data_IF_939030548476
#
_entry.id   IF_939030548476
#
_cell.length_a   1.000
_cell.length_b   1.000
_cell.length_c   1.000
_cell.angle_alpha   90.00
_cell.angle_beta   90.00
_cell.angle_gamma   90.00
#
_symmetry.space_group_name_H-M   'P 1'
#
loop_
_entity.id
_entity.type
_entity.pdbx_description
1 polymer ?
#
# COMPACT_ATOMS: atom_id res chain seq x y z
N UNK A 1 -18.01 1.83 3.55
CA UNK A 1 -17.52 0.73 4.15
C UNK A 1 -16.41 0.56 2.65
N UNK A 2 -15.52 -0.18 3.62
CA UNK A 2 -13.59 -0.56 2.83
C UNK A 2 -13.81 -1.98 3.58
N UNK A 3 -13.65 -2.48 2.41
CA UNK A 3 -13.07 -3.98 2.61
C UNK A 3 -12.10 -4.21 2.09
N UNK A 4 -11.00 -5.36 2.51
CA UNK A 4 -9.94 -6.07 1.74
C UNK A 4 -10.73 -6.89 0.87
N UNK A 5 -10.33 -6.82 0.03
CA UNK A 5 -11.08 -8.36 -0.86
C UNK A 5 -9.63 -9.43 -1.52
N UNK A 6 -9.62 -10.60 -1.10
CA UNK A 6 -8.76 -11.53 -1.77
C UNK A 6 -8.78 -11.49 -2.80
N UNK A 7 -7.95 -12.72 -3.46
CA UNK A 7 -8.03 -12.82 -4.77
C UNK A 7 -8.55 -14.30 -4.96
N UNK A 8 -8.58 -15.69 -3.82
CA UNK A 8 -9.28 -16.38 -4.20
C UNK A 8 -10.89 -16.05 -2.96
N UNK A 9 -11.04 -14.74 -2.94
CA UNK A 9 -12.69 -14.38 -2.17
C UNK A 9 -13.39 -14.19 -3.97
N UNK A 10 -12.50 -13.07 -4.79
CA UNK A 10 -13.35 -13.05 -5.92
C UNK A 10 -13.39 -14.80 -6.74
N UNK A 11 -12.47 -15.60 -6.78
CA UNK A 11 -11.94 -16.63 -7.62
C UNK A 11 -13.60 -17.56 -6.91
N UNK A 12 -13.97 -17.20 -5.57
CA UNK A 12 -15.00 -18.46 -5.08
C UNK A 12 -16.40 -17.67 -4.81
N UNK A 13 -16.46 -16.74 -5.24
CA UNK A 13 -17.38 -15.62 -5.63
C UNK A 13 -18.12 -15.39 -4.27
N UNK A 14 -17.35 -15.17 -3.27
CA UNK A 14 -17.79 -14.46 -1.65
C UNK A 14 -17.93 -13.34 -1.99
N UNK A 15 -17.62 -12.49 -2.73
CA UNK A 15 -18.19 -11.18 -3.21
C UNK A 15 -19.25 -10.95 -4.10
N UNK A 16 -19.50 -11.62 -4.54
CA UNK A 16 -20.53 -12.05 -5.86
C UNK A 16 -22.03 -11.20 -4.94
N UNK A 17 -22.78 -10.45 -6.10
CA UNK A 17 -24.34 -10.31 -6.44
C UNK A 17 -24.55 -8.91 -5.50
N UNK A 18 -23.34 -8.31 -5.65
CA UNK A 18 -22.89 -6.72 -5.04
C UNK A 18 -21.95 -5.71 -6.05
N UNK A 19 -22.27 -4.54 -6.54
CA UNK A 19 -20.98 -3.90 -7.16
C UNK A 19 -20.66 -2.99 -6.80
N UNK A 20 -19.29 -3.01 -5.95
CA UNK A 20 -18.43 -1.73 -5.67
C UNK A 20 -18.25 -0.48 -6.50
N UNK A 21 -18.68 0.30 -5.40
CA UNK A 21 -18.05 1.83 -5.92
C UNK A 21 -17.18 1.91 -6.69
N UNK A 22 -15.83 2.06 -5.59
CA UNK A 22 -14.45 1.25 -5.94
C UNK A 22 -13.83 0.32 -5.71
N UNK A 23 -13.36 0.03 -6.77
CA UNK A 23 -12.25 -1.01 -6.98
C UNK A 23 -10.77 -0.52 -6.89
N UNK A 24 -10.16 -0.80 -5.91
CA UNK A 24 -8.48 -0.59 -5.88
C UNK A 24 -7.21 -1.55 -6.12
N UNK A 25 -6.47 -1.25 -7.07
CA UNK A 25 -5.46 -2.16 -7.31
C UNK A 25 -4.19 -1.25 -6.67
N UNK A 26 -3.73 -2.03 -5.72
CA UNK A 26 -2.11 -1.14 -5.27
C UNK A 26 -0.73 -1.56 -5.38
N UNK A 27 -0.61 -3.21 -5.48
CA UNK A 27 0.56 -3.41 -5.96
C UNK A 27 0.00 -5.48 -6.45
N UNK A 28 0.75 -5.99 -7.19
CA UNK A 28 0.84 -7.24 -7.18
C UNK A 28 2.36 -8.54 -7.15
N UNK A 29 2.82 -8.91 -6.25
CA UNK A 29 4.05 -9.58 -6.50
C UNK A 29 3.55 -10.95 -6.28
N UNK A 30 4.98 -11.90 -6.77
CA UNK A 30 4.53 -13.20 -6.38
C UNK A 30 4.40 -13.70 -5.07
N UNK A 31 2.75 -14.40 -4.65
CA UNK A 31 2.39 -14.59 -3.45
C UNK A 31 1.41 -16.27 -3.77
N UNK A 32 0.70 -16.71 -2.98
CA UNK A 32 -0.41 -17.24 -2.48
C UNK A 32 -0.35 -18.04 -3.74
N UNK A 33 0.93 -18.83 -4.10
CA UNK A 33 1.30 -20.08 -5.06
C UNK A 33 1.40 -21.24 -4.08
N UNK A 34 0.38 -22.24 -4.90
CA UNK A 34 1.01 -23.00 -3.91
C UNK A 34 -0.47 -24.36 -4.11
N UNK A 35 -0.12 -25.41 -3.42
CA UNK A 35 -1.22 -26.73 -3.43
C UNK A 35 -2.48 -26.36 -2.96
N UNK A 36 -2.89 -25.35 -2.17
CA UNK A 36 -4.19 -24.99 -1.66
C UNK A 36 -4.66 -23.62 -1.81
N UNK A 37 -3.84 -22.86 -3.13
CA UNK A 37 -3.50 -21.61 -3.18
C UNK A 37 -3.82 -21.65 -4.64
N UNK A 38 -3.66 -20.55 -5.68
CA UNK A 38 -3.41 -20.38 -7.13
C UNK A 38 -2.73 -21.29 -7.78
N UNK A 39 -2.63 -21.88 -8.89
CA UNK A 39 -2.20 -22.93 -9.70
C UNK A 39 -0.98 -22.24 -9.54
N UNK A 40 -1.16 -20.71 -10.78
CA UNK A 40 -0.08 -19.68 -10.76
C UNK A 40 -0.03 -18.44 -11.29
N UNK A 41 1.15 -17.78 -10.94
CA UNK A 41 0.62 -16.05 -10.79
C UNK A 41 0.04 -15.29 -11.83
N UNK A 42 -0.29 -16.06 -12.98
CA UNK A 42 -1.16 -15.86 -13.90
C UNK A 42 -2.92 -15.85 -13.43
N UNK A 43 -2.83 -16.83 -12.79
CA UNK A 43 -4.22 -17.08 -12.32
C UNK A 43 -4.79 -16.11 -10.77
N UNK A 44 -3.68 -16.10 -10.34
CA UNK A 44 -3.30 -14.91 -9.18
C UNK A 44 -4.04 -13.95 -9.55
N UNK A 45 -3.12 -13.23 -10.85
CA UNK A 45 -3.62 -12.07 -11.55
C UNK A 45 -4.84 -11.86 -11.88
N UNK A 46 -5.40 -13.10 -12.66
CA UNK A 46 -6.70 -12.72 -13.40
C UNK A 46 -7.49 -12.98 -12.25
N UNK A 47 -8.03 -13.92 -10.94
CA UNK A 47 -8.18 -13.57 -10.11
C UNK A 47 -8.39 -12.18 -9.54
N UNK A 48 -7.35 -11.44 -9.12
CA UNK A 48 -7.44 -10.16 -8.77
C UNK A 48 -7.92 -9.29 -9.92
N UNK A 49 -7.70 -9.25 -10.88
CA UNK A 49 -8.63 -8.33 -12.29
C UNK A 49 -10.13 -8.30 -12.24
N UNK A 50 -10.86 -9.70 -11.39
CA UNK A 50 -12.31 -10.05 -11.68
C UNK A 50 -12.69 -8.76 -10.40
N UNK A 51 -11.97 -7.92 -9.76
CA UNK A 51 -12.39 -7.03 -9.01
C UNK A 51 -12.94 -5.61 -10.19
N UNK A 52 -12.19 -5.19 -11.10
CA UNK A 52 -12.32 -4.65 -12.14
C UNK A 52 -13.39 -4.60 -13.32
N UNK A 53 -14.32 -5.72 -13.00
CA UNK A 53 -15.32 -6.40 -13.54
C UNK A 53 -16.97 -5.90 -12.67
N UNK A 54 -16.41 -5.85 -11.71
CA UNK A 54 -17.26 -5.62 -10.81
C UNK A 54 -17.48 -4.28 -9.76
N UNK A 55 -16.67 -3.53 -10.29
CA UNK A 55 -16.94 -2.17 -9.31
C UNK A 55 -17.04 -0.71 -10.75
N UNK A 56 -17.74 0.35 -10.40
CA UNK A 56 -18.20 1.62 -10.80
C UNK A 56 -16.98 1.63 -11.48
N UNK A 57 -16.35 2.63 -10.53
CA UNK A 57 -14.58 2.90 -10.95
C UNK A 57 -13.91 1.98 -10.18
N UNK A 58 -12.73 1.93 -11.09
CA UNK A 58 -11.57 1.21 -10.97
C UNK A 58 -10.49 2.27 -10.33
N UNK A 59 -9.72 1.85 -9.41
CA UNK A 59 -8.55 3.13 -8.95
C UNK A 59 -7.02 1.94 -9.03
N UNK A 60 -5.96 2.63 -10.04
CA UNK A 60 -4.83 1.58 -10.59
C UNK A 60 -3.57 2.48 -10.06
N UNK A 61 -2.77 1.66 -9.53
CA UNK A 61 -1.21 1.92 -9.44
C UNK A 61 -0.79 2.10 -10.92
N UNK A 62 -0.73 2.63 -11.50
CA UNK A 62 -0.10 2.87 -12.50
C UNK A 62 1.15 2.48 -12.72
N UNK A 63 2.33 2.41 -11.66
CA UNK A 63 3.77 2.08 -11.49
C UNK A 63 4.34 0.29 -11.40
N UNK A 64 2.84 -0.23 -10.98
CA UNK A 64 3.30 -1.62 -10.69
C UNK A 64 3.40 -2.45 -12.55
N UNK A 65 4.29 -3.10 -12.77
CA UNK A 65 4.49 -3.64 -13.73
C UNK A 65 4.04 -4.88 -13.87
N UNK A 66 2.76 -5.16 -13.30
CA UNK A 66 1.35 -5.97 -13.60
C UNK A 66 -0.10 -5.16 -14.16
N UNK A 67 -0.29 -4.32 -13.96
CA UNK A 67 -1.31 -3.53 -14.05
C UNK A 67 -2.02 -3.46 -14.79
N UNK A 68 -1.27 -3.56 -16.43
CA UNK A 68 -1.70 -3.99 -17.73
C UNK A 68 -2.91 -5.39 -17.51
N UNK A 69 -1.96 -6.25 -17.05
CA UNK A 69 -2.91 -7.60 -16.75
C UNK A 69 -3.68 -7.46 -15.98
N UNK A 70 -3.87 -6.73 -15.00
CA UNK A 70 -5.30 -6.33 -14.05
C UNK A 70 -6.65 -5.54 -14.46
N UNK A 71 -6.39 -5.12 -15.47
CA UNK A 71 -6.87 -4.10 -16.75
C UNK A 71 -7.22 -4.04 -17.89
N UNK A 72 -7.11 -5.29 -17.68
CA UNK A 72 -6.89 -6.42 -19.10
C UNK A 72 -8.49 -6.09 -19.84
N UNK A 73 -9.39 -6.79 -18.95
CA UNK A 73 -10.59 -7.21 -19.29
C UNK A 73 -11.40 -6.24 -18.32
N UNK A 74 -11.15 -5.04 -17.80
CA UNK A 74 -11.90 -3.77 -16.71
C UNK A 74 -13.05 -3.82 -17.93
N UNK A 75 -14.31 -3.29 -17.15
CA UNK A 75 -15.63 -3.04 -17.43
C UNK A 75 -15.93 -1.17 -16.74
N UNK A 76 -14.89 -0.78 -15.52
CA UNK A 76 -15.22 0.22 -14.82
C UNK A 76 -14.32 1.51 -15.81
N UNK A 77 -14.82 2.81 -15.10
CA UNK A 77 -14.48 3.60 -15.87
C UNK A 77 -12.58 3.63 -14.42
N UNK A 78 -11.77 4.23 -15.50
CA UNK A 78 -10.31 3.30 -14.56
C UNK A 78 -9.76 4.91 -14.10
N UNK A 79 -9.52 5.17 -13.26
CA UNK A 79 -8.52 6.19 -13.00
C UNK A 79 -6.97 6.08 -12.19
N UNK A 80 -5.72 6.88 -12.15
CA UNK A 80 -4.52 6.48 -12.18
C UNK A 80 -3.97 6.82 -11.13
N UNK A 81 -2.81 6.89 -10.15
CA UNK A 81 -2.06 7.12 -9.38
C UNK A 81 -0.47 6.69 -9.61
N UNK A 82 0.64 7.70 -9.48
CA UNK A 82 1.85 7.06 -9.39
C UNK A 82 2.70 8.29 -8.92
N UNK A 83 4.21 7.50 -8.89
CA UNK A 83 4.91 8.44 -8.18
C UNK A 83 6.34 8.40 -9.27
N UNK A 84 5.82 8.02 -10.75
CA UNK A 84 7.30 7.92 -11.29
C UNK A 84 6.71 8.29 -12.89
N UNK A 85 5.41 7.95 -13.67
CA UNK A 85 4.70 8.46 -14.31
C UNK A 85 3.18 9.38 -14.94
N UNK A 86 3.14 9.72 -15.63
CA UNK A 86 1.74 10.47 -16.11
C UNK A 86 0.57 9.90 -15.29
N UNK A 87 -0.21 10.65 -14.58
CA UNK A 87 -1.42 9.72 -13.58
C UNK A 87 -2.19 10.53 -13.42
N UNK A 88 -3.53 10.09 -13.44
CA UNK A 88 -4.90 11.41 -12.65
C UNK A 88 -4.35 12.11 -11.33
N UNK A 89 -3.82 11.40 -10.69
CA UNK A 89 -2.97 12.06 -9.24
C UNK A 89 -1.71 11.56 -9.04
N UNK A 90 -0.30 12.31 -9.21
CA UNK A 90 0.83 11.80 -9.12
C UNK A 90 1.85 12.85 -8.03
N UNK A 91 2.88 11.81 -7.20
CA UNK A 91 3.12 12.69 -6.26
C UNK A 91 4.97 13.46 -7.10
N UNK A 92 4.81 14.03 -7.03
CA UNK A 92 6.49 15.11 -6.70
C UNK A 92 7.12 14.99 -5.60
N UNK A 93 8.12 15.71 -5.28
CA UNK A 93 9.24 15.84 -4.81
C UNK A 93 9.08 15.16 -3.06
N UNK A 94 9.16 13.97 -3.12
CA UNK A 94 9.18 13.09 -2.14
C UNK A 94 10.40 13.14 -1.30
N UNK A 95 10.36 13.23 -0.32
CA UNK A 95 11.27 13.80 0.71
C UNK A 95 10.57 12.89 1.85
N UNK A 96 12.20 12.60 3.21
CA UNK A 96 11.47 11.76 4.26
C UNK A 96 11.45 13.20 5.14
N UNK A 97 10.29 13.00 6.18
CA UNK A 97 10.35 14.30 7.37
C UNK A 97 10.71 13.26 8.43
N UNK A 98 11.96 14.58 8.90
CA UNK A 98 12.49 14.00 9.92
C UNK A 98 12.70 15.19 10.72
N UNK A 99 11.99 15.54 11.37
CA UNK A 99 11.54 16.58 12.40
C UNK A 99 11.40 16.15 13.91
N UNK A 100 12.38 16.57 14.96
CA UNK A 100 12.12 16.39 16.14
C UNK A 100 11.52 15.16 16.65
N UNK A 101 12.04 13.47 15.82
CA UNK A 101 11.99 12.84 16.10
C UNK A 101 10.49 12.28 15.35
N UNK A 102 10.36 13.18 14.58
CA UNK A 102 8.82 12.56 13.86
C UNK A 102 9.91 12.11 12.88
N UNK A 103 8.88 10.53 12.05
CA UNK A 103 9.34 9.93 11.32
C UNK A 103 8.29 10.11 9.87
N UNK A 104 8.30 10.27 9.12
CA UNK A 104 6.85 10.11 7.96
C UNK A 104 7.93 10.19 6.04
N UNK A 105 6.67 10.60 5.50
CA UNK A 105 7.15 11.07 4.40
C UNK A 105 6.52 12.30 4.38
N UNK A 106 7.09 13.57 3.24
CA UNK A 106 6.27 14.35 2.90
C UNK A 106 6.50 14.30 1.38
N UNK A 107 5.25 14.86 0.49
CA UNK A 107 5.52 15.21 -0.77
C UNK A 107 4.59 15.91 -1.53
N UNK A 108 4.38 16.75 -2.83
CA UNK A 108 3.57 17.48 -3.75
C UNK A 108 3.07 16.52 -4.60
N UNK A 109 1.69 16.85 -4.64
CA UNK A 109 0.97 16.23 -5.97
C UNK A 109 0.68 16.80 -6.92
N UNK A 110 0.56 16.55 -8.51
CA UNK A 110 -0.27 17.07 -9.40
C UNK A 110 -1.44 16.54 -10.01
N UNK A 111 -2.03 16.81 -10.96
CA UNK A 111 -3.15 16.21 -11.54
C UNK A 111 -4.65 16.40 -10.74
N UNK A 112 -5.56 15.63 -10.50
CA UNK A 112 -6.50 16.33 -9.81
C UNK A 112 -6.83 16.84 -8.61
N UNK A 113 -5.29 16.73 -8.05
CA UNK A 113 -5.41 17.38 -6.77
C UNK A 113 -3.81 17.85 -6.76
N UNK A 114 -3.42 19.31 -6.27
CA UNK A 114 -2.70 20.07 -6.44
C UNK A 114 -1.91 20.63 -5.31
N UNK A 115 -1.55 19.94 -4.20
CA UNK A 115 -1.07 20.11 -3.02
C UNK A 115 0.29 19.59 -2.74
N UNK A 116 0.38 20.21 -1.10
CA UNK A 116 1.53 19.29 -0.20
C UNK A 116 1.00 18.58 1.14
N UNK A 117 1.48 17.03 0.81
CA UNK A 117 1.18 16.37 1.74
C UNK A 117 1.86 15.90 2.62
N UNK A 118 1.55 15.52 3.87
CA UNK A 118 2.54 15.01 5.25
C UNK A 118 2.09 13.49 5.50
N UNK A 119 2.32 12.57 5.85
CA UNK A 119 2.31 11.26 6.25
C UNK A 119 3.08 10.82 7.20
N UNK A 120 2.69 10.70 8.70
CA UNK A 120 3.47 9.73 9.48
C UNK A 120 3.76 8.35 9.68
N UNK A 121 3.52 8.09 8.39
CA UNK A 121 4.10 6.36 8.27
C UNK A 121 5.44 6.68 7.08
N UNK A 122 6.77 6.19 7.70
CA UNK A 122 7.49 5.98 6.90
C UNK A 122 7.99 4.95 5.57
N UNK A 123 8.28 5.31 4.73
CA UNK A 123 8.92 4.94 3.36
C UNK A 123 7.90 5.11 2.24
N UNK A 124 8.39 4.52 1.01
CA UNK A 124 7.51 4.70 -0.10
C UNK A 124 6.29 4.48 -0.25
N UNK A 125 6.29 3.39 0.23
CA UNK A 125 4.77 2.83 0.55
C UNK A 125 4.31 3.34 0.92
N UNK A 126 4.09 4.22 1.72
CA UNK A 126 3.17 4.95 2.38
C UNK A 126 2.73 6.36 1.52
N UNK A 127 3.78 7.00 0.82
CA UNK A 127 3.02 7.94 -0.33
C UNK A 127 2.45 6.97 -1.61
N UNK A 128 2.77 5.59 -1.62
CA UNK A 128 1.26 5.01 -2.74
C UNK A 128 0.27 5.01 -2.06
N UNK A 129 0.04 4.38 -0.60
CA UNK A 129 -1.10 4.05 -0.02
C UNK A 129 -1.73 5.60 -0.03
N UNK A 130 -0.86 6.92 0.38
CA UNK A 130 -1.75 8.04 0.30
C UNK A 130 -2.06 8.68 -0.69
N UNK A 131 -1.52 8.31 -2.24
CA UNK A 131 -2.12 8.77 -3.07
C UNK A 131 -3.59 7.91 -3.80
N UNK A 132 -3.58 6.49 -3.31
CA UNK A 132 -4.50 5.87 -3.91
C UNK A 132 -5.64 6.21 -2.37
N UNK A 133 -5.59 6.62 -1.26
CA UNK A 133 -6.68 7.30 -0.26
C UNK A 133 -7.05 8.69 -0.99
N UNK A 134 -6.53 9.66 -1.06
CA UNK A 134 -6.69 11.11 -1.73
C UNK A 134 -7.30 10.72 -3.18
N UNK A 135 -6.69 10.07 -3.77
CA UNK A 135 -7.89 9.94 -5.30
C UNK A 135 -9.05 9.31 -5.06
N UNK A 136 -8.99 7.88 -3.92
CA UNK A 136 -10.29 7.53 -3.85
C UNK A 136 -11.63 8.45 -2.67
N UNK A 137 -10.57 9.26 -1.77
CA UNK A 137 -11.56 10.03 -1.38
C UNK A 137 -12.01 11.46 -1.72
N UNK A 138 -10.94 12.24 -3.14
CA UNK A 138 -11.63 12.93 -4.03
C UNK A 138 -12.53 12.73 -4.81
N UNK A 139 -12.64 11.22 -5.56
CA UNK A 139 -13.66 10.96 -5.72
C UNK A 139 -15.06 10.90 -5.44
N UNK A 140 -14.91 10.22 -4.00
CA UNK A 140 -15.83 10.45 -2.89
C UNK A 140 -16.51 12.33 -2.73
N UNK A 141 -16.11 13.08 -3.17
CA UNK A 141 -16.28 14.63 -3.13
C UNK A 141 -15.45 14.97 -1.72
N UNK A 142 -14.93 14.60 -0.97
CA UNK A 142 -14.10 14.77 0.15
C UNK A 142 -12.97 15.96 0.04
N UNK A 143 -13.28 16.99 0.68
CA UNK A 143 -12.52 18.25 0.38
C UNK A 143 -11.02 17.91 0.61
N UNK A 144 -10.18 18.84 -0.21
CA UNK A 144 -8.57 18.57 -0.19
C UNK A 144 -8.48 18.52 1.50
N UNK A 145 -8.93 19.68 1.87
CA UNK A 145 -7.77 19.88 3.52
C UNK A 145 -8.72 18.94 4.38
N UNK A 146 -9.90 18.66 4.36
CA UNK A 146 -10.29 17.05 5.01
C UNK A 146 -9.61 15.92 4.59
N UNK A 147 -9.27 15.66 3.39
CA UNK A 147 -8.26 14.53 3.30
C UNK A 147 -6.64 14.64 4.28
N UNK A 148 -6.21 15.67 3.64
CA UNK A 148 -5.16 16.24 4.03
C UNK A 148 -5.23 16.10 5.74
N UNK A 149 -5.87 16.70 6.58
CA UNK A 149 -5.80 16.58 7.82
C UNK A 149 -5.61 15.26 8.29
N UNK A 150 -6.54 14.31 7.69
CA UNK A 150 -6.69 12.92 7.58
C UNK A 150 -5.65 11.75 7.72
N UNK A 151 -5.00 12.46 6.18
CA UNK A 151 -3.35 11.54 6.55
C UNK A 151 -2.00 12.07 7.49
N UNK A 152 -2.40 13.38 7.82
CA UNK A 152 -1.54 13.56 9.09
C UNK A 152 -1.94 13.39 10.20
N UNK A 153 -2.78 12.54 10.63
CA UNK A 153 -3.51 12.11 12.06
C UNK A 153 -3.65 10.56 11.73
N UNK A 154 -3.42 9.88 10.77
CA UNK A 154 -3.69 8.27 10.08
C UNK A 154 -2.07 7.70 11.02
N UNK A 155 -3.13 6.70 12.00
CA UNK A 155 -1.79 5.49 12.56
C UNK A 155 -2.83 4.14 12.06
N UNK A 156 -1.75 3.44 11.83
CA UNK A 156 -2.09 1.89 11.16
C UNK A 156 -1.36 0.88 12.20
N UNK A 157 -2.36 0.63 13.52
CA UNK A 157 -1.55 -0.35 14.33
C UNK A 157 -1.09 -1.56 13.82
N UNK A 158 0.46 -1.75 14.30
CA UNK A 158 1.25 -3.16 13.66
C UNK A 158 1.73 -3.00 12.77
N UNK A 159 1.84 -1.37 11.67
CA UNK A 159 2.25 -1.11 10.87
C UNK A 159 3.16 0.19 10.71
N UNK A 160 4.60 0.10 10.73
CA UNK A 160 5.75 1.02 11.07
C UNK A 160 4.87 1.90 12.13
N UNK A 161 4.43 0.97 13.46
CA UNK A 161 3.91 2.04 14.53
C UNK A 161 4.84 2.43 15.29
N UNK A 162 5.09 3.84 15.40
CA UNK A 162 5.63 4.60 16.53
C UNK A 162 5.43 4.04 17.66
N UNK A 163 5.50 3.35 18.78
CA UNK A 163 5.54 3.60 20.21
C UNK A 163 6.46 4.24 21.39
N UNK A 164 5.85 5.12 21.89
CA UNK A 164 6.48 6.15 22.57
C UNK A 164 6.53 5.72 23.97
N UNK A 165 7.74 5.29 23.95
CA UNK A 165 8.55 4.49 25.13
C UNK A 165 9.49 5.76 25.74
N UNK A 166 10.37 6.34 25.33
CA UNK A 166 11.52 7.02 25.31
C UNK A 166 12.02 8.10 24.79
N UNK A 167 12.52 9.27 24.73
CA UNK A 167 12.76 9.90 24.40
C UNK A 167 14.39 10.10 23.61
N UNK A 168 14.97 8.60 24.17
CA UNK A 168 16.30 8.44 23.77
C UNK A 168 16.60 7.83 22.41
N UNK A 169 15.55 7.06 21.99
CA UNK A 169 15.53 5.19 21.28
C UNK A 169 13.54 5.66 20.74
N UNK A 170 14.02 5.35 19.88
CA UNK A 170 12.20 4.89 18.50
C UNK A 170 12.06 3.51 19.27
N UNK A 171 11.43 3.26 19.39
CA UNK A 171 10.59 2.14 19.29
C UNK A 171 9.32 2.16 17.74
N UNK A 172 9.87 0.74 17.33
CA UNK A 172 8.91 0.53 16.16
C UNK A 172 7.86 -0.89 16.15
N UNK A 173 6.72 -0.76 15.83
CA UNK A 173 5.83 -2.01 15.61
C UNK A 173 5.36 -2.14 14.07
N UNK A 174 5.93 -3.24 13.39
CA UNK A 174 5.57 -3.56 12.45
C UNK A 174 5.11 -4.94 12.26
N UNK A 175 4.37 -5.21 11.12
CA UNK A 175 3.91 -6.61 10.78
C UNK A 175 4.72 -7.05 9.69
N UNK A 176 5.53 -7.16 9.05
CA UNK A 176 6.66 -7.12 7.89
C UNK A 176 7.01 -9.01 8.71
N UNK A 177 6.80 -9.78 7.68
CA UNK A 177 6.67 -10.83 7.98
C UNK A 177 7.36 -12.39 6.79
N UNK A 178 7.74 -11.32 5.85
CA UNK A 178 8.26 -12.29 4.95
C UNK A 178 10.03 -11.10 4.17
N UNK A 179 11.33 -11.94 3.33
CA UNK A 179 11.57 -10.80 2.99
C UNK A 179 12.06 -9.67 2.66
N UNK A 180 10.80 -9.46 1.63
CA UNK A 180 10.89 -8.33 0.77
C UNK A 180 10.26 -7.46 1.87
N UNK A 181 9.27 -7.80 2.64
CA UNK A 181 8.31 -6.38 3.40
C UNK A 181 9.63 -6.03 4.61
N UNK A 182 10.20 -6.61 5.22
CA UNK A 182 11.15 -7.01 6.00
C UNK A 182 12.88 -5.93 5.86
N UNK A 183 13.05 -6.43 4.18
CA UNK A 183 14.24 -5.82 3.91
C UNK A 183 13.96 -3.81 3.85
N UNK A 184 12.33 -3.76 3.05
CA UNK A 184 11.68 -2.79 2.57
C UNK A 184 11.57 -1.83 3.97
N UNK A 185 10.90 -2.24 5.08
CA UNK A 185 11.08 -1.48 6.28
C UNK A 185 12.45 -1.36 7.27
N UNK A 186 13.38 -1.92 6.89
CA UNK A 186 14.77 -2.08 7.29
C UNK A 186 15.39 -0.83 6.44
N UNK A 187 15.50 -1.03 5.58
CA UNK A 187 16.42 -0.10 4.30
C UNK A 187 15.68 1.32 4.80
N UNK A 188 14.26 1.44 4.96
CA UNK A 188 13.51 2.62 5.10
C UNK A 188 13.89 3.38 6.69
N UNK A 189 13.99 2.90 7.41
CA UNK A 189 14.63 3.12 8.58
C UNK A 189 16.32 3.40 8.79
N UNK A 190 16.91 2.82 8.18
CA UNK A 190 17.98 3.90 7.38
C UNK A 190 18.46 5.39 7.09
N UNK A 191 17.73 5.54 6.34
CA UNK A 191 17.04 6.40 5.55
C UNK A 191 17.44 7.70 6.69
N UNK A 192 16.84 7.50 8.12
CA UNK A 192 16.85 8.10 9.21
C UNK A 192 18.00 8.15 9.84
N UNK A 193 19.40 7.66 9.45
CA UNK A 193 20.69 7.71 9.95
C UNK A 193 20.49 7.53 11.28
N UNK A 194 20.35 6.12 12.09
CA UNK A 194 20.19 5.78 13.37
C UNK A 194 21.68 5.15 13.27
N UNK A 195 21.86 5.84 15.10
CA UNK A 195 23.35 5.35 15.21
C UNK A 195 23.63 3.83 15.65
N UNK A 196 21.96 3.04 15.71
CA UNK A 196 22.04 1.66 15.67
C UNK A 196 20.86 1.42 15.19
N UNK A 197 20.53 0.13 14.33
CA UNK A 197 19.39 0.00 14.34
C UNK A 197 19.41 -1.81 14.98
N UNK A 198 18.15 -1.75 15.51
CA UNK A 198 18.16 -3.47 16.13
C UNK A 198 16.45 -4.06 15.88
N UNK A 199 16.57 -5.36 15.13
CA UNK A 199 15.78 -5.72 14.86
C UNK A 199 15.55 -6.67 15.50
N UNK A 200 14.27 -6.65 16.29
CA UNK A 200 14.07 -8.10 16.70
C UNK A 200 12.96 -8.85 16.04
N UNK A 201 12.91 -10.11 15.62
CA UNK A 201 11.93 -10.76 15.04
C UNK A 201 11.26 -11.98 15.19
N UNK A 202 10.39 -13.18 14.56
CA UNK A 202 10.18 -14.53 14.93
C UNK A 202 9.46 -14.74 13.65
N UNK A 203 9.32 -15.72 13.60
CA UNK A 203 8.80 -16.64 12.28
C UNK A 203 7.71 -17.79 12.98
N UNK A 204 6.66 -17.68 12.44
CA UNK A 204 5.92 -18.60 12.94
C UNK A 204 5.64 -20.22 12.69
N UNK A 205 5.59 -21.22 13.01
CA UNK A 205 6.32 -22.66 13.21
C UNK A 205 5.37 -23.54 11.77
N UNK A 206 4.69 -23.24 11.85
CA UNK A 206 3.92 -23.84 10.53
C UNK A 206 4.01 -23.60 9.28
N UNK A 207 4.93 -22.54 8.74
CA UNK A 207 5.27 -21.81 7.59
C UNK A 207 6.04 -22.65 6.68
N UNK A 208 6.73 -22.30 5.44
CA UNK A 208 7.80 -22.60 4.30
C UNK A 208 8.64 -22.29 5.26
N UNK A 209 9.53 -23.46 5.75
CA UNK A 209 10.94 -23.44 5.81
C UNK A 209 11.77 -22.38 5.21
N UNK A 210 11.57 -22.55 3.44
CA UNK A 210 12.74 -21.61 2.91
C UNK A 210 12.41 -20.00 3.49
N UNK A 211 11.20 -19.66 3.47
CA UNK A 211 10.83 -18.25 4.31
C UNK A 211 12.20 -18.18 5.53
N UNK A 212 12.11 -19.04 6.13
CA UNK A 212 13.51 -18.97 7.61
C UNK A 212 14.83 -18.48 6.90
N UNK A 213 15.14 -18.62 6.04
CA UNK A 213 16.29 -18.34 5.53
C UNK A 213 17.03 -17.20 4.72
N UNK A 214 15.56 -16.74 4.03
CA UNK A 214 15.17 -15.19 3.52
C UNK A 214 15.52 -14.30 4.53
N UNK A 215 15.16 -14.36 5.54
CA UNK A 215 14.68 -13.28 6.35
C UNK A 215 15.64 -13.12 7.28
#
# INVERSE_FOLDING_TARGET
VVMEVSSQGLMLHRVSGFVFDYGIFTNLSPDHIGPNEHASFEEYQECKSLLFRQCKEGIVNADDEHVDGIIKNHTCKLHTFSCKKDADLMAGAVGYLDEEGQIGMHFTTTGCMNVYAVVHIPGSFSVYNSLVTMLTCHLAGISDEAILRGLDKVKVRGRVELVPVSKDFTVIIDYAHNEVSTRSVLTTLKEYHPKRLICVYGGGGNRSKLRRYDM
#
